data_IF_994972009226
#
_entry.id   IF_994972009226
#
_cell.length_a   1.000
_cell.length_b   1.000
_cell.length_c   1.000
_cell.angle_alpha   90.00
_cell.angle_beta   90.00
_cell.angle_gamma   90.00
#
_symmetry.space_group_name_H-M   'P 1'
#
loop_
_entity.id
_entity.type
_entity.pdbx_description
1 polymer ?
#
# COMPACT_ATOMS: atom_id res chain seq x y z
N UNK A 1 1.99 -20.42 -15.22
CA UNK A 1 1.18 -19.93 -14.64
C UNK A 1 0.15 -19.41 -15.47
N UNK A 2 -0.94 -19.46 -14.37
CA UNK A 2 -2.28 -18.88 -14.98
C UNK A 2 -2.38 -17.53 -14.64
N UNK A 3 -3.01 -16.52 -15.36
CA UNK A 3 -3.50 -14.92 -14.84
C UNK A 3 -4.44 -15.16 -15.19
N UNK A 4 -5.56 -14.75 -14.05
CA UNK A 4 -7.35 -14.73 -14.20
C UNK A 4 -7.39 -13.41 -13.24
N UNK A 5 -8.71 -13.51 -13.00
CA UNK A 5 -9.47 -12.63 -12.30
C UNK A 5 -9.56 -12.66 -10.69
N UNK A 6 -8.78 -13.38 -10.24
CA UNK A 6 -8.25 -13.70 -9.21
C UNK A 6 -6.59 -14.03 -8.58
N UNK A 7 -5.82 -13.25 -9.35
CA UNK A 7 -4.80 -12.84 -9.71
C UNK A 7 -4.00 -11.69 -8.68
N UNK A 8 -4.99 -11.84 -7.91
CA UNK A 8 -5.24 -10.28 -6.70
C UNK A 8 -4.09 -9.66 -5.99
N UNK A 9 -3.29 -10.70 -5.85
CA UNK A 9 -2.11 -10.43 -4.92
C UNK A 9 -0.38 -9.33 -5.43
N UNK A 10 -0.31 -8.37 -4.80
CA UNK A 10 0.89 -8.04 -5.23
C UNK A 10 2.21 -8.64 -5.09
N UNK A 11 2.71 -9.31 -6.00
CA UNK A 11 3.95 -9.73 -6.56
C UNK A 11 5.10 -9.57 -5.93
N UNK A 12 5.45 -8.57 -6.21
CA UNK A 12 6.79 -7.12 -5.68
C UNK A 12 7.21 -7.24 -4.48
N UNK A 13 6.78 -7.65 -3.56
CA UNK A 13 7.09 -7.77 -2.20
C UNK A 13 8.00 -9.08 -2.31
N UNK A 14 7.68 -9.87 -2.99
CA UNK A 14 8.69 -11.17 -3.37
C UNK A 14 10.30 -11.01 -3.76
N UNK A 15 10.07 -9.43 -4.35
CA UNK A 15 11.37 -9.07 -4.87
C UNK A 15 12.28 -8.66 -3.66
N UNK A 16 11.77 -8.68 -2.35
CA UNK A 16 12.81 -8.13 -1.46
C UNK A 16 13.36 -9.44 -0.90
N UNK A 17 12.63 -10.62 -0.62
CA UNK A 17 13.47 -11.96 -0.69
C UNK A 17 14.85 -12.29 -0.78
N UNK A 18 15.67 -12.67 0.26
CA UNK A 18 17.36 -12.88 -0.45
C UNK A 18 17.51 -13.26 -1.23
N UNK A 19 16.96 -14.65 -1.21
CA UNK A 19 17.60 -15.64 -3.09
C UNK A 19 17.19 -14.90 -4.13
N UNK A 20 16.15 -13.43 -4.22
CA UNK A 20 15.72 -13.17 -5.04
C UNK A 20 16.85 -11.29 -5.60
N UNK A 21 17.69 -11.30 -4.58
CA UNK A 21 18.03 -9.70 -4.70
C UNK A 21 19.26 -10.16 -5.52
N UNK A 22 20.18 -10.95 -5.33
CA UNK A 22 21.30 -11.50 -6.36
C UNK A 22 21.09 -12.27 -7.74
N UNK A 23 19.38 -12.13 -8.42
CA UNK A 23 18.99 -12.90 -9.25
C UNK A 23 18.81 -12.39 -10.64
N UNK A 24 18.68 -12.72 -11.15
CA UNK A 24 17.66 -12.22 -12.61
C UNK A 24 16.48 -12.79 -12.28
N UNK A 25 15.34 -12.03 -12.47
CA UNK A 25 14.11 -12.30 -12.08
C UNK A 25 12.87 -11.34 -12.84
N UNK A 26 12.08 -12.20 -13.60
CA UNK A 26 11.40 -11.94 -14.24
C UNK A 26 9.89 -12.01 -13.36
N UNK A 27 8.70 -10.77 -13.52
CA UNK A 27 7.58 -10.74 -12.87
C UNK A 27 6.76 -9.83 -13.72
N UNK A 28 5.21 -10.43 -13.72
CA UNK A 28 4.25 -10.23 -14.17
C UNK A 28 3.72 -9.04 -13.01
N UNK A 29 3.16 -7.62 -13.84
CA UNK A 29 3.04 -6.85 -13.01
C UNK A 29 2.15 -5.81 -13.60
N UNK A 30 0.26 -5.89 -12.70
CA UNK A 30 -0.53 -5.22 -12.85
C UNK A 30 0.32 -3.27 -12.17
N UNK A 31 -0.28 -2.42 -12.36
CA UNK A 31 -0.81 -1.17 -12.34
C UNK A 31 -0.08 -0.50 -11.21
N UNK A 32 -1.03 -1.83 -10.02
CA UNK A 32 -0.30 -1.65 -8.26
C UNK A 32 0.97 -2.35 -8.12
N UNK A 33 1.57 -3.34 -8.87
CA UNK A 33 2.84 -4.42 -8.78
C UNK A 33 3.88 -3.22 -9.31
N UNK A 34 3.63 -2.62 -10.41
CA UNK A 34 4.78 -1.84 -10.74
C UNK A 34 4.79 -0.55 -10.09
N UNK A 35 3.90 0.51 -9.46
CA UNK A 35 4.08 1.39 -8.26
C UNK A 35 4.46 0.87 -7.42
N UNK A 36 4.87 -0.50 -7.07
CA UNK A 36 5.66 -1.41 -5.59
C UNK A 36 6.59 -1.32 -6.54
N UNK A 37 7.59 -1.89 -7.46
CA UNK A 37 8.82 -2.00 -8.00
C UNK A 37 9.59 -0.44 -7.85
N UNK A 38 8.26 0.27 -8.71
CA UNK A 38 9.23 2.16 -8.58
C UNK A 38 9.46 2.00 -7.02
N UNK A 39 8.91 1.90 -6.62
CA UNK A 39 9.40 2.33 -4.72
C UNK A 39 10.57 1.65 -4.50
N UNK A 40 10.67 0.10 -4.40
CA UNK A 40 11.55 -0.47 -4.29
C UNK A 40 12.90 -0.19 -5.18
N UNK A 41 12.75 0.31 -6.20
CA UNK A 41 13.93 0.81 -7.14
C UNK A 41 14.60 2.07 -6.47
N UNK A 42 13.22 3.17 -5.96
CA UNK A 42 14.39 4.55 -5.39
C UNK A 42 14.57 4.26 -4.03
N UNK A 43 14.01 3.00 -3.27
CA UNK A 43 14.61 2.45 -1.83
C UNK A 43 16.24 2.06 -2.03
N UNK A 44 16.90 1.93 -3.29
CA UNK A 44 17.79 1.04 -3.36
C UNK A 44 17.69 -0.44 -3.13
N UNK A 45 16.19 -1.20 -2.91
CA UNK A 45 16.01 -2.36 -2.48
C UNK A 45 16.69 -3.62 -3.50
N UNK A 46 15.84 -2.93 -4.67
CA UNK A 46 16.30 -3.85 -6.22
C UNK A 46 17.22 -3.00 -7.06
N UNK A 47 17.45 -3.60 -8.16
CA UNK A 47 18.40 -3.51 -9.04
C UNK A 47 17.80 -3.22 -10.24
N UNK A 48 17.60 -2.63 -10.92
CA UNK A 48 16.89 -2.69 -12.00
C UNK A 48 17.01 -3.43 -13.22
N UNK A 49 18.87 -3.63 -13.63
CA UNK A 49 19.26 -4.88 -14.81
C UNK A 49 19.21 -6.17 -13.98
N UNK A 50 18.83 -6.41 -12.53
CA UNK A 50 18.01 -7.73 -12.17
C UNK A 50 16.61 -7.67 -12.61
N UNK A 51 15.80 -6.97 -13.01
CA UNK A 51 14.48 -7.13 -13.02
C UNK A 51 14.12 -7.02 -14.44
N UNK A 52 12.71 -8.48 -14.73
CA UNK A 52 12.14 -7.97 -16.09
C UNK A 52 11.02 -8.01 -16.10
N UNK A 53 10.01 -6.81 -16.92
CA UNK A 53 8.98 -6.63 -16.04
C UNK A 53 7.77 -7.28 -17.41
N UNK A 54 6.91 -7.80 -17.07
CA UNK A 54 5.85 -7.83 -17.88
C UNK A 54 4.59 -7.22 -17.39
N UNK A 55 4.40 -6.49 -18.17
CA UNK A 55 3.18 -5.49 -17.77
C UNK A 55 1.80 -6.42 -18.15
N UNK A 56 1.03 -6.50 -17.59
CA UNK A 56 -0.46 -6.75 -17.53
C UNK A 56 -1.43 -5.35 -17.02
N UNK A 57 -2.49 -4.76 -18.22
CA UNK A 57 -3.08 -4.07 -18.14
C UNK A 57 -4.16 -4.65 -17.13
N UNK A 58 -5.15 -4.23 -16.00
CA UNK A 58 -5.70 -4.83 -15.37
C UNK A 58 -7.27 -3.95 -15.01
N UNK A 59 -8.08 -4.57 -15.44
CA UNK A 59 -9.47 -3.94 -15.19
C UNK A 59 -10.01 -4.45 -14.09
N UNK A 60 -9.29 -4.97 -12.78
CA UNK A 60 -9.84 -4.85 -11.99
C UNK A 60 -9.68 -6.60 -11.15
N UNK A 61 -9.70 -6.85 -10.03
CA UNK A 61 -9.84 -8.30 -9.75
C UNK A 61 -10.37 -8.44 -8.40
N UNK A 62 -10.78 -9.90 -8.79
CA UNK A 62 -11.75 -10.47 -7.02
C UNK A 62 -11.10 -10.60 -6.18
N UNK A 63 -11.64 -10.51 -4.94
CA UNK A 63 -10.70 -11.50 -4.05
C UNK A 63 -11.34 -12.85 -3.69
N UNK A 64 -10.31 -13.60 -3.67
CA UNK A 64 -10.47 -14.90 -3.38
C UNK A 64 -11.52 -15.31 -2.54
N UNK A 65 -11.14 -14.30 -0.94
CA UNK A 65 -11.55 -14.69 0.30
C UNK A 65 -13.39 -14.36 0.02
N UNK A 66 -13.99 -13.91 -0.77
CA UNK A 66 -15.26 -13.71 -1.03
C UNK A 66 -16.26 -14.65 -1.74
N UNK A 67 -15.21 -15.44 -2.51
CA UNK A 67 -15.54 -16.63 -3.62
C UNK A 67 -15.11 -17.85 -2.75
N UNK A 68 -14.49 -17.90 -1.88
CA UNK A 68 -14.48 -19.16 -0.70
C UNK A 68 -15.68 -19.26 0.21
N UNK A 69 -16.14 -17.60 0.79
CA UNK A 69 -17.21 -17.86 1.66
C UNK A 69 -18.71 -17.80 0.58
N UNK A 70 -18.41 -18.12 -0.64
CA UNK A 70 -19.83 -18.76 -1.48
C UNK A 70 -19.56 -20.05 -2.44
N UNK A 71 -18.72 -20.77 -2.13
CA UNK A 71 -18.52 -22.25 -2.05
C UNK A 71 -18.46 -22.09 -4.16
N UNK A 72 -17.47 -21.70 -4.75
CA UNK A 72 -17.38 -21.98 -5.96
C UNK A 72 -18.37 -22.13 -7.44
N UNK A 73 -19.38 -21.70 -6.85
CA UNK A 73 -20.85 -21.78 -7.99
C UNK A 73 -20.86 -21.43 -9.17
N UNK A 74 -20.39 -19.71 -9.39
CA UNK A 74 -20.10 -19.21 -10.06
C UNK A 74 -18.74 -17.80 -9.64
N UNK A 75 -17.84 -18.02 -10.53
CA UNK A 75 -16.68 -17.23 -10.68
C UNK A 75 -16.95 -15.77 -11.43
N UNK A 76 -18.04 -15.71 -12.13
CA UNK A 76 -19.16 -14.55 -12.56
C UNK A 76 -19.16 -13.82 -11.47
N UNK A 77 -19.94 -14.42 -10.91
CA UNK A 77 -21.09 -13.78 -9.43
C UNK A 77 -20.58 -12.86 -8.70
N UNK A 78 -18.87 -13.15 -8.70
CA UNK A 78 -18.07 -12.44 -7.38
C UNK A 78 -17.36 -11.35 -7.82
N UNK A 79 -17.93 -10.33 -6.72
CA UNK A 79 -18.03 -8.64 -7.03
C UNK A 79 -16.49 -8.31 -7.22
N UNK A 80 -15.74 -7.40 -7.71
CA UNK A 80 -14.52 -6.92 -7.18
C UNK A 80 -14.07 -6.94 -5.84
N UNK A 81 -12.85 -6.97 -5.65
CA UNK A 81 -12.36 -6.58 -4.77
C UNK A 81 -12.05 -4.68 -4.15
N UNK A 82 -12.67 -5.09 -2.91
CA UNK A 82 -13.22 -3.10 -2.72
C UNK A 82 -11.58 -2.26 -2.84
N UNK A 83 -10.25 -3.12 -2.64
CA UNK A 83 -9.32 -1.92 -3.43
C UNK A 83 -9.25 -1.77 -4.36
N UNK A 84 -9.83 -2.65 -5.76
CA UNK A 84 -10.11 -2.28 -7.42
C UNK A 84 -10.71 -1.25 -7.50
N UNK A 85 -12.12 -1.51 -6.78
CA UNK A 85 -12.73 -0.30 -7.09
C UNK A 85 -12.71 1.15 -7.13
N UNK A 86 -11.75 1.71 -6.18
CA UNK A 86 -10.93 2.38 -5.87
C UNK A 86 -9.34 2.98 -6.68
N UNK A 87 -8.78 1.82 -7.56
CA UNK A 87 -8.30 1.80 -8.17
C UNK A 87 -7.85 3.08 -9.23
N UNK A 88 -7.19 3.96 -9.18
CA UNK A 88 -6.58 4.98 -10.10
C UNK A 88 -5.64 4.17 -11.27
N UNK A 89 -4.85 3.66 -10.89
CA UNK A 89 -3.79 3.09 -12.28
C UNK A 89 -4.16 1.80 -12.20
N UNK A 90 -4.62 1.22 -13.09
CA UNK A 90 -5.08 -0.15 -13.89
C UNK A 90 -3.82 -0.49 -14.82
N UNK A 91 -3.25 0.42 -15.46
CA UNK A 91 -1.60 0.10 -16.10
C UNK A 91 -0.89 0.01 -15.39
N UNK A 92 0.19 -0.85 -16.28
CA UNK A 92 1.59 -0.79 -15.39
C UNK A 92 2.45 0.96 -15.61
N UNK A 93 3.09 1.29 -15.29
CA UNK A 93 3.88 2.12 -15.29
C UNK A 93 4.93 1.98 -15.43
N UNK A 94 5.44 0.71 -15.33
CA UNK A 94 7.22 0.82 -15.70
C UNK A 94 6.85 -1.08 -16.20
N UNK A 95 7.39 -1.26 -16.81
CA UNK A 95 7.19 -2.61 -17.43
C UNK A 95 8.60 -2.61 -19.12
N UNK A 96 9.08 -3.47 -19.29
CA UNK A 96 9.82 -3.98 -20.68
C UNK A 96 9.12 -4.48 -21.38
N UNK A 97 7.99 -4.99 -21.68
CA UNK A 97 7.04 -5.97 -22.62
C UNK A 97 5.70 -5.50 -21.96
N UNK A 98 4.66 -5.76 -22.53
CA UNK A 98 3.31 -5.07 -21.97
C UNK A 98 2.34 -6.33 -23.29
N UNK A 99 1.34 -6.51 -22.63
CA UNK A 99 0.69 -7.83 -22.54
C UNK A 99 -0.78 -7.92 -22.74
N UNK A 100 -1.52 -7.84 -23.69
CA UNK A 100 -2.67 -6.80 -23.64
C UNK A 100 -3.04 -5.38 -24.29
N UNK A 101 -4.29 -4.69 -24.21
CA UNK A 101 -4.79 -3.40 -24.51
C UNK A 101 -4.47 -2.98 -23.44
N UNK A 102 -3.56 -1.59 -22.92
CA UNK A 102 -4.27 -0.74 -22.17
C UNK A 102 -5.79 -0.68 -21.81
N UNK A 103 -6.15 -0.56 -20.22
CA UNK A 103 -7.70 -0.26 -19.43
C UNK A 103 -7.93 1.44 -19.94
N UNK A 104 -8.61 1.49 -20.00
CA UNK A 104 -9.34 2.89 -19.54
C UNK A 104 -8.87 3.23 -18.32
N UNK A 105 -8.57 4.36 -17.83
CA UNK A 105 -8.29 4.76 -16.48
C UNK A 105 -9.57 5.38 -15.86
N UNK A 106 -10.02 4.73 -14.66
CA UNK A 106 -11.41 5.25 -14.19
C UNK A 106 -11.48 6.56 -13.66
N UNK A 107 -12.36 7.12 -14.14
CA UNK A 107 -12.76 8.57 -13.68
C UNK A 107 -12.52 8.91 -12.57
N UNK A 108 -11.71 9.99 -12.09
CA UNK A 108 -10.78 10.31 -11.17
C UNK A 108 -12.12 10.51 -9.63
N UNK A 109 -12.31 9.43 -9.07
CA UNK A 109 -13.45 9.57 -7.38
C UNK A 109 -12.45 10.93 -6.69
N UNK A 110 -13.23 11.51 -5.88
CA UNK A 110 -12.80 11.92 -4.00
C UNK A 110 -11.96 10.93 -3.93
N UNK A 111 -10.60 10.45 -3.80
CA UNK A 111 -9.84 9.90 -2.89
C UNK A 111 -9.77 10.15 -1.55
N UNK A 112 -9.81 11.20 -1.34
CA UNK A 112 -10.44 11.55 0.14
C UNK A 112 -11.40 11.69 1.10
N UNK A 113 -12.65 11.37 -0.01
CA UNK A 113 -14.43 11.60 0.58
C UNK A 113 -14.17 11.05 2.30
N UNK A 114 -13.69 9.79 2.33
CA UNK A 114 -13.24 8.96 3.56
C UNK A 114 -12.80 10.01 4.74
N UNK A 115 -11.34 10.31 4.49
CA UNK A 115 -11.25 10.92 5.00
C UNK A 115 -11.53 12.50 5.82
N UNK A 116 -12.13 12.84 4.38
CA UNK A 116 -12.99 14.30 4.69
C UNK A 116 -14.07 14.19 5.45
N UNK A 117 -15.05 13.10 5.72
CA UNK A 117 -15.87 13.03 6.20
C UNK A 117 -15.32 12.46 7.80
N UNK A 118 -14.27 12.15 8.04
CA UNK A 118 -13.64 11.81 8.96
C UNK A 118 -13.36 13.23 9.94
N UNK A 119 -12.56 13.98 9.22
CA UNK A 119 -12.18 15.39 10.00
C UNK A 119 -12.93 15.85 9.77
N UNK A 120 -14.54 16.18 10.35
CA UNK A 120 -15.81 16.99 10.53
C UNK A 120 -16.22 16.51 11.66
N UNK A 121 -15.84 14.98 12.40
CA UNK A 121 -15.64 14.67 13.47
C UNK A 121 -14.93 15.70 14.74
N UNK A 122 -15.13 15.62 15.71
CA UNK A 122 -14.27 16.28 16.35
C UNK A 122 -12.67 15.68 16.84
N UNK A 123 -12.36 15.95 18.02
CA UNK A 123 -10.95 15.40 18.00
C UNK A 123 -11.21 14.09 19.18
N UNK A 124 -12.34 14.13 19.99
CA UNK A 124 -12.92 12.93 20.50
C UNK A 124 -13.43 12.27 20.10
N UNK A 125 -14.20 12.33 19.28
CA UNK A 125 -14.58 11.13 18.40
C UNK A 125 -14.28 10.80 17.69
N UNK A 126 -12.87 11.19 16.88
CA UNK A 126 -11.93 11.10 15.95
C UNK A 126 -11.03 9.82 16.42
N UNK A 127 -10.88 10.34 17.84
CA UNK A 127 -9.60 9.58 19.14
C UNK A 127 -10.37 8.44 19.66
N UNK A 128 -11.76 7.97 20.07
CA UNK A 128 -12.35 7.01 19.95
C UNK A 128 -12.67 5.94 19.19
N UNK A 129 -13.06 6.87 17.75
CA UNK A 129 -12.91 6.24 16.38
C UNK A 129 -11.83 5.02 16.32
N UNK A 130 -10.79 5.92 16.14
CA UNK A 130 -9.52 5.21 16.08
C UNK A 130 -8.96 4.13 17.00
N UNK A 131 -9.28 4.00 18.43
CA UNK A 131 -9.16 3.54 19.80
C UNK A 131 -10.10 1.98 19.38
N UNK A 132 -11.40 2.48 18.96
CA UNK A 132 -12.09 0.84 18.84
C UNK A 132 -11.34 0.30 17.62
N UNK A 133 -10.49 0.74 16.50
CA UNK A 133 -10.36 -0.31 15.32
C UNK A 133 -8.81 -0.73 15.91
N UNK A 134 -7.87 -0.12 17.02
CA UNK A 134 -6.87 -0.32 17.77
C UNK A 134 -7.21 -1.38 18.54
N UNK A 135 -8.26 -1.42 19.29
CA UNK A 135 -9.24 -2.50 19.82
C UNK A 135 -8.68 -4.00 19.49
N UNK A 136 -9.22 -4.02 18.25
CA UNK A 136 -9.43 -4.75 16.98
C UNK A 136 -8.02 -5.33 16.57
N UNK A 137 -6.97 -4.86 16.65
CA UNK A 137 -5.97 -5.00 15.86
C UNK A 137 -5.36 -6.57 16.73
N UNK A 138 -5.14 -7.47 16.18
CA UNK A 138 -4.32 -8.68 16.48
C UNK A 138 -2.48 -8.60 16.60
N UNK A 139 -2.74 -7.45 16.32
CA UNK A 139 -0.95 -7.33 15.91
C UNK A 139 0.22 -8.74 15.60
N UNK A 140 -0.81 -9.31 13.87
CA UNK A 140 -0.46 -10.09 13.14
C UNK A 140 0.85 -9.70 12.58
N UNK A 141 0.85 -8.25 11.89
CA UNK A 141 1.61 -8.13 11.08
C UNK A 141 1.63 -8.63 9.44
N UNK A 142 0.48 -8.91 9.20
CA UNK A 142 0.07 -9.04 7.91
C UNK A 142 0.09 -8.06 6.67
N UNK A 143 -0.29 -7.20 7.62
CA UNK A 143 -0.20 -5.70 6.71
C UNK A 143 1.01 -5.03 6.50
N UNK A 144 1.52 -5.38 7.71
CA UNK A 144 3.41 -5.06 7.21
C UNK A 144 3.65 -5.84 6.30
N UNK A 145 3.87 -7.00 5.95
CA UNK A 145 4.69 -8.08 5.31
C UNK A 145 3.97 -7.90 3.66
N UNK A 146 2.37 -7.65 3.88
CA UNK A 146 2.26 -7.32 2.31
C UNK A 146 2.35 -6.52 1.93
N UNK A 147 3.01 -5.19 2.34
CA UNK A 147 3.26 -3.81 2.21
C UNK A 147 4.08 -3.78 1.19
N UNK A 148 4.25 -3.16 0.17
CA UNK A 148 5.63 -3.07 -1.07
C UNK A 148 6.39 -1.65 -0.80
N UNK A 149 5.77 -0.75 -0.10
CA UNK A 149 6.32 0.38 0.55
C UNK A 149 7.16 0.13 2.00
N UNK A 150 7.18 -0.98 2.71
CA UNK A 150 7.91 -1.82 3.68
C UNK A 150 8.81 -2.25 3.40
N UNK A 151 10.12 -1.95 2.67
CA UNK A 151 10.86 -2.39 2.08
C UNK A 151 12.41 -2.25 2.71
N UNK A 152 12.14 -1.88 4.18
CA UNK A 152 13.56 -2.63 5.13
C UNK A 152 14.11 -3.42 5.19
N UNK A 153 15.69 -3.73 4.78
CA UNK A 153 15.84 -4.91 5.56
C UNK A 153 16.02 -5.10 7.19
N UNK A 154 15.75 -4.30 8.16
CA UNK A 154 15.90 -4.84 9.49
C UNK A 154 14.61 -3.60 9.92
N UNK A 155 13.59 -4.36 10.44
CA UNK A 155 12.42 -4.28 10.89
C UNK A 155 12.50 -3.14 12.57
N UNK A 156 11.98 -2.28 12.70
CA UNK A 156 12.25 -1.82 13.89
C UNK A 156 11.07 -2.30 14.83
N UNK A 157 9.90 -3.15 14.43
CA UNK A 157 9.02 -3.49 15.43
C UNK A 157 9.68 -5.22 15.40
N UNK A 158 10.63 -5.30 14.86
CA UNK A 158 11.62 -6.95 15.11
C UNK A 158 12.78 -6.97 15.80
N UNK A 159 12.93 -5.63 16.27
CA UNK A 159 14.30 -5.20 17.04
C UNK A 159 13.54 -5.51 18.65
N UNK A 160 14.95 -5.98 19.67
CA UNK A 160 14.54 -6.40 20.81
C UNK A 160 14.96 -5.08 21.40
N UNK A 161 16.26 -4.27 20.65
CA UNK A 161 16.94 -3.32 21.35
C UNK A 161 16.95 -1.71 20.32
N UNK A 162 16.37 -0.91 20.61
CA UNK A 162 15.75 -0.68 21.19
C UNK A 162 14.67 -0.85 21.45
N UNK A 163 13.32 -1.50 22.34
CA UNK A 163 12.09 -2.19 22.60
C UNK A 163 11.18 -0.55 21.96
N UNK A 164 10.98 -0.34 20.76
CA UNK A 164 9.70 0.17 20.33
C UNK A 164 8.59 -0.43 20.97
N UNK A 165 7.83 -1.53 20.57
CA UNK A 165 6.79 -1.64 20.85
C UNK A 165 7.06 -3.30 21.57
N UNK A 166 5.76 -3.19 22.81
CA UNK A 166 6.13 -4.33 23.73
C UNK A 166 5.54 -5.59 23.50
N UNK A 167 5.47 -6.92 23.71
CA UNK A 167 5.06 -7.94 23.24
C UNK A 167 3.46 -8.11 23.47
N UNK A 168 3.20 -7.56 24.83
CA UNK A 168 1.73 -7.60 24.72
C UNK A 168 0.58 -6.28 24.47
N UNK A 169 0.04 -7.12 23.54
CA UNK A 169 -1.05 -6.53 23.01
C UNK A 169 -1.85 -6.19 23.26
N UNK A 170 -2.15 -4.79 23.84
CA UNK A 170 -3.27 -3.40 24.31
C UNK A 170 -3.59 -2.29 23.41
N UNK A 171 -4.58 -1.52 23.49
CA UNK A 171 -4.78 -0.66 22.57
C UNK A 171 -4.09 0.15 22.16
N UNK A 172 -3.14 1.00 23.23
CA UNK A 172 -1.99 1.67 23.58
C UNK A 172 -1.21 1.51 22.18
N UNK A 173 -0.44 0.09 22.77
CA UNK A 173 0.38 -0.60 21.93
C UNK A 173 -0.10 -0.89 20.63
N UNK A 174 -1.05 -1.19 20.38
CA UNK A 174 -1.29 -0.89 18.72
C UNK A 174 -1.88 0.27 18.08
N UNK A 175 -1.97 1.40 18.45
CA UNK A 175 -2.05 2.73 18.38
C UNK A 175 -0.32 2.79 18.21
N UNK A 176 0.49 2.56 18.82
CA UNK A 176 1.73 3.16 18.49
C UNK A 176 2.13 2.47 17.15
N UNK A 177 1.93 1.21 17.10
CA UNK A 177 2.03 -0.02 15.66
C UNK A 177 1.40 1.11 14.97
N UNK A 178 0.48 1.52 14.90
CA UNK A 178 -0.70 2.09 13.48
C UNK A 178 0.28 3.71 13.01
N UNK A 179 0.38 4.45 14.28
CA UNK A 179 1.50 5.21 14.16
C UNK A 179 2.55 5.65 13.41
N UNK A 180 3.61 4.84 14.15
CA UNK A 180 4.65 4.30 13.45
C UNK A 180 4.53 3.69 11.82
N UNK A 181 3.54 2.93 11.42
CA UNK A 181 3.63 2.02 10.55
C UNK A 181 2.97 3.24 9.47
N UNK A 182 2.16 3.86 9.57
CA UNK A 182 1.63 4.82 8.67
C UNK A 182 3.14 6.18 8.60
N UNK A 183 3.43 6.55 9.19
CA UNK A 183 4.52 7.14 9.31
C UNK A 183 5.80 6.66 8.62
N UNK A 184 6.27 5.76 8.93
CA UNK A 184 7.28 5.12 8.10
C UNK A 184 6.49 5.24 6.22
N UNK A 185 5.81 4.81 5.90
CA UNK A 185 5.09 4.92 4.80
C UNK A 185 4.20 6.32 4.32
N UNK A 186 4.67 7.45 4.66
CA UNK A 186 3.46 8.69 4.37
C UNK A 186 3.97 8.44 3.40
N UNK A 187 5.25 9.28 2.55
CA UNK A 187 5.15 9.85 1.49
C UNK A 187 5.61 8.60 0.30
N UNK A 188 5.76 7.00 0.88
CA UNK A 188 5.65 6.19 -0.03
C UNK A 188 4.89 4.91 -0.10
N UNK A 189 3.63 5.20 0.58
CA UNK A 189 2.30 4.46 0.20
C UNK A 189 1.62 4.65 -1.12
N UNK A 190 1.69 3.80 -2.00
CA UNK A 190 1.13 3.47 -3.22
C UNK A 190 -0.42 3.35 -3.60
N UNK A 191 -0.93 3.43 -2.35
CA UNK A 191 -2.08 3.41 -2.35
C UNK A 191 -3.12 1.98 -2.70
N UNK A 192 -1.91 0.98 -2.89
CA UNK A 192 -2.25 -0.47 -3.59
C UNK A 192 -3.58 -1.23 -2.90
N UNK A 193 -3.54 -0.58 -1.43
CA UNK A 193 -5.17 -1.76 -0.72
C UNK A 193 -4.72 -2.72 -0.18
N UNK A 194 -3.60 -3.23 -0.15
CA UNK A 194 -3.14 -4.81 0.13
C UNK A 194 -3.03 -4.97 1.84
N UNK A 195 -2.65 -3.90 2.13
CA UNK A 195 -2.68 -3.73 4.13
C UNK A 195 -4.09 -4.21 4.90
N UNK A 196 -4.78 -3.49 4.27
CA UNK A 196 -6.52 -3.48 4.59
C UNK A 196 -7.42 -4.77 3.97
N UNK A 197 -6.80 -5.03 2.97
CA UNK A 197 -7.09 -6.83 2.12
C UNK A 197 -6.80 -7.90 2.77
N UNK A 198 -5.65 -7.52 3.00
CA UNK A 198 -5.09 -8.84 4.42
C UNK A 198 -5.52 -8.67 5.62
N UNK A 199 -6.05 -7.92 6.14
CA UNK A 199 -5.94 -7.95 7.11
C UNK A 199 -7.36 -8.40 7.87
N UNK A 200 -7.45 -9.57 9.10
CA UNK A 200 -8.24 -10.53 9.61
C UNK A 200 -9.18 -9.86 10.06
N UNK A 201 -8.99 -8.76 11.09
CA UNK A 201 -10.06 -8.28 11.74
C UNK A 201 -10.70 -6.72 10.79
N UNK A 202 -10.77 -6.74 10.11
CA UNK A 202 -10.62 -5.63 8.78
C UNK A 202 -10.77 -4.46 9.29
N UNK A 203 -9.53 -3.84 9.16
CA UNK A 203 -9.29 -1.82 9.85
C UNK A 203 -9.23 -1.38 8.91
N UNK A 204 -9.64 -0.44 8.90
CA UNK A 204 -9.94 0.84 7.95
C UNK A 204 -8.34 0.95 7.67
N UNK A 205 -7.17 0.65 7.11
CA UNK A 205 -5.80 0.81 6.94
C UNK A 205 -5.77 2.22 5.73
N UNK A 206 -6.13 1.66 5.06
CA UNK A 206 -6.59 2.52 3.89
C UNK A 206 -7.17 3.98 4.38
N UNK A 207 -7.88 4.40 4.93
CA UNK A 207 -8.41 5.53 5.18
C UNK A 207 -7.09 6.57 5.91
N UNK A 208 -6.43 5.47 7.26
CA UNK A 208 -5.05 6.29 7.69
C UNK A 208 -4.40 6.75 6.75
N UNK A 209 -3.94 5.86 5.68
CA UNK A 209 -2.95 6.20 5.08
C UNK A 209 -3.05 7.21 3.93
N UNK A 210 -4.68 7.52 3.83
CA UNK A 210 -4.94 8.60 2.97
C UNK A 210 -5.08 9.16 3.55
N UNK A 211 -5.33 9.88 4.75
CA UNK A 211 -5.22 11.16 5.79
C UNK A 211 -3.67 11.39 5.47
N UNK A 212 -2.45 10.82 5.97
CA UNK A 212 -1.08 11.43 5.86
C UNK A 212 -0.95 11.60 4.20
N UNK A 213 -1.59 10.85 3.20
CA UNK A 213 -1.19 11.39 2.04
C UNK A 213 -1.78 12.88 1.71
N UNK A 214 -2.83 13.06 1.71
CA UNK A 214 -3.71 14.09 2.27
C UNK A 214 -3.09 15.03 2.76
N UNK A 215 -2.26 14.90 3.83
CA UNK A 215 -1.85 16.05 4.79
C UNK A 215 -0.30 16.22 3.83
N UNK A 216 0.08 15.55 3.14
CA UNK A 216 1.72 15.51 3.11
C UNK A 216 1.31 16.53 1.15
N UNK A 217 -0.10 16.15 0.62
CA UNK A 217 -0.61 17.30 -0.57
C UNK A 217 -0.72 18.54 -0.22
N UNK A 218 -1.65 18.98 1.00
CA UNK A 218 -1.70 19.77 1.55
C UNK A 218 -0.29 20.74 1.97
N UNK A 219 0.79 19.95 2.78
CA UNK A 219 1.84 20.88 3.15
C UNK A 219 2.96 20.95 2.09
N UNK A 220 2.77 19.77 1.34
CA UNK A 220 4.63 19.69 -0.26
C UNK A 220 3.54 19.59 -1.15
N UNK A 221 2.61 19.81 -1.87
CA UNK A 221 2.03 20.06 -2.92
C UNK A 221 1.94 18.40 -3.66
N UNK A 222 1.38 18.64 -4.76
CA UNK A 222 0.36 17.35 -5.32
C UNK A 222 1.98 16.32 -5.27
N UNK A 223 1.39 15.09 -4.60
CA UNK A 223 2.40 14.06 -4.87
C UNK A 223 1.51 12.62 -5.10
N UNK A 224 2.27 11.70 -5.66
CA UNK A 224 1.56 10.58 -5.74
C UNK A 224 3.08 9.36 -5.75
N UNK A 225 2.85 8.47 -4.69
CA UNK A 225 4.14 7.29 -4.71
C UNK A 225 3.86 6.27 -5.84
N UNK A 226 5.24 6.31 -6.54
CA UNK A 226 5.42 5.41 -7.39
C UNK A 226 5.08 5.24 -8.88
N UNK A 227 4.80 6.69 -8.99
CA UNK A 227 4.20 6.93 -10.59
C UNK A 227 6.01 6.91 -11.47
N UNK A 228 6.80 7.71 -11.05
CA UNK A 228 7.73 7.90 -11.74
C UNK A 228 9.28 7.93 -10.45
N UNK A 229 10.28 6.82 -11.14
CA UNK A 229 11.10 6.92 -10.41
C UNK A 229 12.24 7.64 -10.15
N UNK A 230 12.29 9.12 -11.12
CA UNK A 230 13.36 10.03 -10.37
C UNK A 230 12.17 11.36 -9.50
N UNK A 231 11.77 11.44 -9.98
CA UNK A 231 10.69 11.76 -8.61
C UNK A 231 10.67 11.44 -7.34
N UNK A 232 11.64 12.48 -6.44
CA UNK A 232 11.78 12.47 -4.89
C UNK A 232 10.60 12.60 -3.58
N UNK A 233 10.47 11.27 -2.99
CA UNK A 233 9.10 11.60 -2.27
C UNK A 233 9.31 13.09 -1.68
N UNK A 234 8.42 13.93 -0.69
CA UNK A 234 8.38 14.91 0.11
C UNK A 234 9.13 14.77 1.20
N UNK A 235 9.10 14.03 2.10
CA UNK A 235 9.84 13.71 2.96
C UNK A 235 11.26 13.27 2.96
N UNK A 236 12.21 13.26 1.91
CA UNK A 236 13.18 12.87 1.51
C UNK A 236 14.17 14.20 1.18
N UNK A 237 13.61 15.23 0.45
CA UNK A 237 14.15 16.48 0.38
C UNK A 237 13.44 17.41 1.30
N UNK A 238 14.24 18.96 0.89
CA UNK A 238 13.80 20.11 1.11
C UNK A 238 13.48 21.44 0.42
N UNK A 239 12.69 22.12 0.18
CA UNK A 239 12.36 23.29 -0.70
C UNK A 239 12.19 24.40 0.28
N UNK A 240 13.29 25.40 -0.51
CA UNK A 240 13.15 26.85 0.30
C UNK A 240 11.70 27.49 0.56
N UNK A 241 10.30 26.47 -0.06
CA UNK A 241 8.92 27.38 0.00
C UNK A 241 8.20 26.14 0.79
N UNK A 242 8.94 25.43 1.77
CA UNK A 242 8.07 24.61 2.23
C UNK A 242 7.82 24.99 3.99
N UNK A 243 6.52 25.08 4.59
CA UNK A 243 6.14 25.56 5.45
C UNK A 243 6.91 25.59 6.70
N UNK A 244 7.71 26.58 7.05
CA UNK A 244 8.73 26.94 8.44
C UNK A 244 7.92 26.84 9.46
N UNK A 245 6.53 26.88 9.97
CA UNK A 245 5.79 26.80 10.94
C UNK A 245 5.53 25.86 11.77
N UNK A 246 5.97 24.43 11.03
CA UNK A 246 5.76 23.24 11.65
C UNK A 246 6.66 22.49 12.22
N UNK A 247 8.29 23.04 11.78
CA UNK A 247 9.55 22.72 12.27
C UNK A 247 9.97 23.30 13.13
#
# INVERSE_FOLDING_TARGET
MVWDDFAINNLAIYLLDKPNKDRKVALFVKGCDSRGVVRMLQDNQIKRENIYLIGIPCPGLKDPKTAARGYYKDAGSVPEAKKCEECRHPNPVLYDEILGTPVEEPQEKDRFAEVNELEKKSVDERYAYWTAQADKCLRCFACRNVCPACSCPDCMFDCTKPRWLDKEVSTEQNQFFHMIRVWHVADRCIECGECERVCPAGLPLMQLNRKLIKDINELFGPFEAGLDLEQRPPLTHYETGDPEELM
#
